data_IF_091646480440
#
_entry.id   IF_091646480440
#
_cell.length_a   1.000
_cell.length_b   1.000
_cell.length_c   1.000
_cell.angle_alpha   90.00
_cell.angle_beta   90.00
_cell.angle_gamma   90.00
#
_symmetry.space_group_name_H-M   'P 1'
#
loop_
_entity.id
_entity.type
_entity.pdbx_description
1 polymer ?
#
# COMPACT_ATOMS: atom_id res chain seq x y z
N UNK A 1 46.24 1.12 -11.66
CA UNK A 1 44.93 0.69 -12.01
C UNK A 1 43.74 1.10 -11.02
N UNK A 2 43.95 1.02 -9.82
CA UNK A 2 42.65 1.25 -8.31
C UNK A 2 42.44 3.30 -8.34
N UNK A 3 43.34 3.30 -7.97
CA UNK A 3 43.54 5.17 -8.82
C UNK A 3 42.37 5.43 -9.46
N UNK A 4 42.89 4.63 -11.03
CA UNK A 4 42.22 5.01 -12.07
C UNK A 4 40.84 4.47 -12.09
N UNK A 5 40.76 3.61 -11.51
CA UNK A 5 39.05 2.89 -11.38
C UNK A 5 38.16 3.64 -10.44
N UNK A 6 39.29 4.41 -9.26
CA UNK A 6 38.81 5.67 -8.24
C UNK A 6 37.94 6.78 -9.32
N UNK A 7 39.19 7.47 -9.88
CA UNK A 7 38.98 8.63 -11.05
C UNK A 7 37.90 8.05 -11.66
N UNK A 8 37.67 7.00 -12.45
CA UNK A 8 36.71 6.54 -13.47
C UNK A 8 34.68 6.74 -12.41
N UNK A 9 35.04 6.08 -11.23
CA UNK A 9 33.58 5.76 -10.66
C UNK A 9 33.62 7.27 -9.77
N UNK A 10 34.23 8.70 -9.78
CA UNK A 10 34.29 9.47 -8.99
C UNK A 10 34.02 10.50 -10.25
N UNK A 11 34.16 10.54 -11.37
CA UNK A 11 33.52 11.10 -12.80
C UNK A 11 31.93 11.22 -13.19
N UNK A 12 31.50 9.72 -13.05
CA UNK A 12 30.34 9.37 -12.97
C UNK A 12 29.38 9.24 -11.79
N UNK A 13 30.19 9.87 -10.73
CA UNK A 13 29.09 10.17 -9.81
C UNK A 13 29.12 11.66 -10.07
N UNK A 14 29.84 12.30 -9.98
CA UNK A 14 30.38 14.04 -10.19
C UNK A 14 29.22 14.25 -11.89
N UNK A 15 29.46 13.27 -12.75
CA UNK A 15 28.18 13.18 -13.95
C UNK A 15 26.88 13.03 -13.51
N UNK A 16 25.98 12.47 -12.53
CA UNK A 16 24.98 12.37 -12.04
C UNK A 16 24.05 13.63 -11.47
N UNK A 17 23.20 14.34 -12.00
CA UNK A 17 22.46 15.67 -11.48
C UNK A 17 22.92 15.93 -9.98
N UNK A 18 22.14 14.89 -9.37
CA UNK A 18 22.53 15.34 -7.59
C UNK A 18 23.16 15.67 -6.90
N UNK A 19 24.44 14.94 -7.53
CA UNK A 19 25.92 16.01 -7.21
C UNK A 19 26.26 16.48 -8.18
N UNK A 20 25.87 16.93 -8.45
CA UNK A 20 26.30 18.71 -8.97
C UNK A 20 25.48 19.12 -8.36
N UNK A 21 24.43 19.30 -8.18
CA UNK A 21 23.43 20.23 -7.09
C UNK A 21 24.04 20.51 -5.66
N UNK A 22 24.66 19.59 -5.01
CA UNK A 22 25.40 19.47 -3.85
C UNK A 22 26.37 20.06 -3.95
N UNK A 23 27.60 20.00 -4.66
CA UNK A 23 28.28 20.17 -4.95
C UNK A 23 28.37 21.88 -5.19
N UNK A 24 27.50 22.38 -6.06
CA UNK A 24 26.97 23.68 -6.53
C UNK A 24 26.66 24.45 -4.98
N UNK A 25 25.83 23.55 -4.01
CA UNK A 25 25.36 23.93 -2.72
C UNK A 25 26.53 23.83 -1.47
N UNK A 26 27.55 23.59 -1.74
CA UNK A 26 28.35 23.31 -0.55
C UNK A 26 29.62 24.49 -1.00
N UNK A 27 29.80 24.91 -2.08
CA UNK A 27 30.55 25.75 -3.02
C UNK A 27 29.58 27.36 -2.60
N UNK A 28 28.87 27.27 -2.17
CA UNK A 28 27.87 28.62 -2.42
C UNK A 28 27.87 29.42 -4.03
N UNK A 29 27.59 27.88 -5.24
CA UNK A 29 27.50 28.15 -6.48
C UNK A 29 25.97 28.34 -6.56
N UNK A 30 25.48 29.58 -6.92
CA UNK A 30 23.97 29.81 -7.42
C UNK A 30 23.93 29.44 -8.81
N UNK A 31 22.62 28.24 -9.10
CA UNK A 31 22.54 27.59 -9.97
C UNK A 31 21.96 28.61 -10.96
N UNK A 32 21.43 29.42 -10.89
CA UNK A 32 20.43 30.48 -11.36
C UNK A 32 20.94 31.45 -12.77
N UNK A 33 22.24 31.45 -12.58
CA UNK A 33 22.77 32.49 -13.79
C UNK A 33 24.01 32.24 -14.30
N UNK A 34 24.45 30.96 -14.14
CA UNK A 34 25.52 29.93 -15.06
C UNK A 34 25.07 29.57 -16.14
N UNK A 35 25.39 29.47 -17.39
CA UNK A 35 25.21 28.67 -18.11
C UNK A 35 25.66 27.63 -18.59
N UNK A 36 25.45 26.57 -19.03
CA UNK A 36 26.25 25.18 -18.55
C UNK A 36 27.01 25.07 -18.95
N UNK A 37 27.96 25.66 -20.18
CA UNK A 37 29.68 25.75 -20.25
C UNK A 37 30.30 26.58 -18.98
N UNK A 38 30.08 27.45 -18.39
CA UNK A 38 30.29 28.14 -17.03
C UNK A 38 30.40 26.54 -15.98
N UNK A 39 29.40 26.29 -15.91
CA UNK A 39 29.23 24.73 -14.76
C UNK A 39 29.91 23.63 -14.69
N UNK A 40 30.18 23.46 -16.29
CA UNK A 40 31.41 22.43 -16.86
C UNK A 40 32.38 22.81 -16.67
N UNK A 41 32.95 23.94 -17.27
CA UNK A 41 34.15 24.27 -16.41
C UNK A 41 34.74 24.08 -15.14
N UNK A 42 34.06 24.77 -14.38
CA UNK A 42 33.83 24.66 -12.76
C UNK A 42 33.92 23.55 -12.51
N UNK A 43 33.10 22.31 -12.90
CA UNK A 43 33.02 20.85 -12.38
C UNK A 43 34.43 20.37 -12.98
N UNK A 44 35.30 21.03 -13.87
CA UNK A 44 36.19 20.52 -14.48
C UNK A 44 37.56 20.83 -14.04
N UNK A 45 37.84 22.28 -13.18
CA UNK A 45 38.23 22.96 -12.71
C UNK A 45 38.58 22.08 -11.34
N UNK A 46 37.76 21.78 -10.66
CA UNK A 46 37.22 21.01 -9.42
C UNK A 46 37.74 19.80 -9.54
N UNK A 47 37.45 18.75 -10.35
CA UNK A 47 38.37 17.27 -10.83
C UNK A 47 39.39 17.32 -10.89
N UNK A 48 39.87 18.54 -11.37
CA UNK A 48 41.50 18.78 -12.03
C UNK A 48 42.38 19.08 -10.49
N UNK A 49 41.43 20.03 -9.45
CA UNK A 49 42.18 19.72 -8.19
C UNK A 49 42.02 18.74 -7.34
N UNK A 50 40.89 18.18 -7.45
CA UNK A 50 40.72 17.11 -6.48
C UNK A 50 42.13 16.12 -7.12
N UNK A 51 41.88 15.57 -8.05
CA UNK A 51 42.95 14.89 -9.15
C UNK A 51 44.41 15.33 -8.27
N UNK A 52 44.56 16.22 -8.86
CA UNK A 52 46.12 17.01 -8.15
C UNK A 52 45.93 16.68 -6.43
N UNK A 53 45.44 17.14 -5.70
CA UNK A 53 45.26 16.48 -4.10
C UNK A 53 45.45 15.52 -3.95
N UNK A 54 44.72 14.21 -4.61
CA UNK A 54 44.95 13.33 -4.93
C UNK A 54 46.44 12.33 -5.20
N UNK A 55 47.00 12.90 -6.02
CA UNK A 55 48.35 12.81 -6.36
C UNK A 55 49.54 12.73 -5.55
N UNK A 56 49.01 14.37 -4.80
CA UNK A 56 50.14 14.79 -4.15
C UNK A 56 50.33 14.34 -2.34
N UNK A 57 48.24 14.04 -2.26
CA UNK A 57 48.87 12.89 -0.70
C UNK A 57 48.95 11.74 -1.13
N UNK A 58 50.16 11.35 -0.07
CA UNK A 58 50.72 9.78 0.43
C UNK A 58 50.28 8.88 -0.47
N UNK A 59 50.42 8.54 -1.82
CA UNK A 59 49.51 7.09 -2.23
C UNK A 59 49.60 5.72 -1.68
N UNK A 60 50.73 5.61 -0.77
CA UNK A 60 50.54 4.50 0.01
C UNK A 60 49.90 4.23 1.41
N UNK A 61 49.90 5.60 1.85
CA UNK A 61 48.50 5.72 2.93
C UNK A 61 47.04 5.50 2.64
N UNK A 62 46.89 6.02 1.15
CA UNK A 62 45.42 5.79 0.82
C UNK A 62 45.05 4.65 0.39
N UNK A 63 45.89 3.98 -0.27
CA UNK A 63 45.77 2.61 -0.20
C UNK A 63 45.75 1.36 0.65
N UNK A 64 46.58 1.86 2.11
CA UNK A 64 46.48 1.16 2.52
C UNK A 64 45.25 1.19 3.81
N UNK A 65 44.72 2.65 3.92
CA UNK A 65 43.44 2.85 4.28
C UNK A 65 42.42 2.17 3.36
N UNK A 66 42.14 2.28 2.28
CA UNK A 66 41.18 1.80 1.26
C UNK A 66 41.25 0.14 1.73
N UNK A 67 42.11 -0.69 1.79
CA UNK A 67 42.10 -1.65 1.92
C UNK A 67 41.46 -1.97 3.26
N UNK A 68 41.96 -1.62 4.11
CA UNK A 68 41.54 -2.27 5.65
C UNK A 68 40.11 -1.51 5.69
N UNK A 69 39.32 -0.22 4.81
CA UNK A 69 37.82 -0.34 4.90
C UNK A 69 37.32 -1.11 3.80
N UNK A 70 38.01 -1.65 2.93
CA UNK A 70 37.27 -2.93 2.02
C UNK A 70 36.96 -3.80 2.78
N UNK A 71 38.41 -4.90 3.72
CA UNK A 71 38.10 -5.08 4.07
C UNK A 71 37.25 -5.24 5.66
N UNK A 72 37.20 -4.22 6.27
CA UNK A 72 36.31 -4.01 7.34
C UNK A 72 34.46 -3.93 6.24
N UNK A 73 34.43 -3.55 5.34
CA UNK A 73 32.97 -3.54 4.68
C UNK A 73 32.64 -5.06 4.17
N UNK A 74 33.75 -5.80 3.78
CA UNK A 74 33.35 -7.31 3.61
C UNK A 74 32.83 -8.10 4.51
N UNK A 75 33.37 -7.57 6.04
CA UNK A 75 33.41 -8.30 6.85
C UNK A 75 32.15 -8.34 7.57
N UNK A 76 31.48 -6.46 7.87
CA UNK A 76 30.29 -6.41 7.70
C UNK A 76 29.07 -6.95 6.74
N UNK A 77 29.37 -7.24 5.72
CA UNK A 77 28.34 -7.70 4.76
C UNK A 77 28.31 -9.22 5.22
N UNK A 78 29.79 -10.06 5.69
CA UNK A 78 29.50 -11.30 5.86
C UNK A 78 28.92 -11.12 7.17
N UNK A 79 28.92 -10.71 8.31
CA UNK A 79 27.70 -10.51 9.47
C UNK A 79 26.48 -9.98 8.94
N UNK A 80 25.82 -8.89 8.16
CA UNK A 80 25.07 -9.13 7.53
C UNK A 80 24.40 -10.28 6.86
N UNK A 81 24.82 -10.69 6.02
CA UNK A 81 24.23 -12.04 5.59
C UNK A 81 24.18 -13.24 6.51
N UNK A 82 24.83 -13.42 7.49
CA UNK A 82 24.89 -14.66 8.50
C UNK A 82 23.66 -13.97 9.19
N UNK A 83 23.33 -12.79 9.72
CA UNK A 83 22.00 -12.45 10.35
C UNK A 83 20.64 -12.98 9.68
N UNK A 84 20.63 -12.38 8.74
CA UNK A 84 19.83 -12.82 7.36
C UNK A 84 19.24 -13.72 7.64
N UNK A 85 20.38 -14.57 7.62
CA UNK A 85 20.59 -16.14 7.01
C UNK A 85 19.65 -16.56 8.66
N UNK A 86 20.16 -16.44 10.06
CA UNK A 86 19.78 -17.20 11.09
C UNK A 86 18.08 -16.16 11.36
N UNK A 87 17.82 -14.69 10.30
CA UNK A 87 16.65 -14.62 10.39
C UNK A 87 15.73 -15.31 10.03
N UNK A 88 16.06 -15.83 9.02
CA UNK A 88 14.94 -16.46 7.92
C UNK A 88 14.70 -17.91 8.73
N UNK A 89 15.62 -18.45 8.96
CA UNK A 89 15.64 -19.71 10.16
C UNK A 89 14.74 -19.05 11.13
N UNK A 90 14.74 -18.38 11.65
CA UNK A 90 13.79 -17.91 13.41
C UNK A 90 12.24 -17.65 12.50
N UNK A 91 12.01 -17.15 11.09
CA UNK A 91 10.97 -17.05 10.48
C UNK A 91 10.43 -18.34 10.60
N UNK A 92 11.22 -18.98 9.66
CA UNK A 92 10.84 -20.66 9.11
C UNK A 92 10.22 -21.45 10.26
N UNK A 93 11.27 -21.16 11.75
CA UNK A 93 10.68 -21.95 12.67
C UNK A 93 9.43 -21.65 13.27
N UNK A 94 9.29 -20.12 13.58
CA UNK A 94 8.30 -19.52 14.12
C UNK A 94 6.94 -19.94 12.95
N UNK A 95 6.91 -20.26 11.86
CA UNK A 95 6.06 -20.31 11.27
C UNK A 95 5.64 -21.79 10.96
N UNK A 96 6.81 -22.99 11.03
CA UNK A 96 6.31 -23.59 11.39
C UNK A 96 5.37 -24.52 12.57
N UNK A 97 5.90 -23.47 13.76
CA UNK A 97 5.49 -24.08 14.76
C UNK A 97 4.31 -23.41 15.67
N UNK A 98 3.89 -22.21 14.59
CA UNK A 98 2.30 -21.08 14.92
C UNK A 98 1.11 -22.52 14.28
N UNK A 99 0.01 -21.76 15.57
CA UNK A 99 -1.26 -22.15 15.73
C UNK A 99 -2.01 -21.93 15.30
N UNK A 100 -1.89 -20.67 14.97
CA UNK A 100 -2.79 -19.74 14.16
C UNK A 100 -1.87 -18.43 13.21
N UNK A 101 -1.58 -18.21 11.79
CA UNK A 101 -0.67 -17.82 11.28
C UNK A 101 -1.84 -16.53 10.48
N UNK A 102 -1.59 -15.05 10.76
CA UNK A 102 -2.11 -14.03 9.77
C UNK A 102 -1.20 -13.51 8.42
N UNK A 103 -2.04 -13.38 7.23
CA UNK A 103 -1.10 -13.45 6.17
C UNK A 103 -1.70 -12.34 5.10
N UNK A 104 -0.90 -11.56 4.63
CA UNK A 104 -1.81 -10.79 3.51
C UNK A 104 -2.17 -12.09 2.77
N UNK A 105 -2.97 -12.18 1.55
CA UNK A 105 -3.25 -13.01 0.35
C UNK A 105 -2.03 -13.16 -0.63
N UNK A 106 -1.32 -11.81 -0.77
CA UNK A 106 -0.06 -11.83 -1.56
C UNK A 106 1.32 -13.01 -0.98
N UNK A 107 0.87 -12.54 0.64
CA UNK A 107 2.35 -13.41 1.34
C UNK A 107 1.75 -14.99 1.00
N UNK A 108 0.49 -15.27 1.38
CA UNK A 108 0.23 -16.42 1.22
C UNK A 108 0.78 -17.46 -0.21
N UNK A 109 0.49 -16.60 -1.23
CA UNK A 109 0.61 -17.05 -2.53
C UNK A 109 2.47 -17.12 -3.17
N UNK A 110 2.96 -15.93 -2.30
CA UNK A 110 4.10 -16.23 -2.76
C UNK A 110 5.36 -16.17 -1.89
N UNK A 111 5.08 -16.66 -0.73
CA UNK A 111 6.16 -17.58 0.37
C UNK A 111 5.98 -18.81 0.01
N UNK A 112 7.49 -19.09 0.34
CA UNK A 112 7.73 -20.32 -0.18
C UNK A 112 7.88 -20.78 1.05
N UNK A 113 7.87 -20.52 2.20
CA UNK A 113 8.07 -20.83 3.52
C UNK A 113 6.71 -21.29 4.07
N UNK A 114 5.13 -20.69 3.62
CA UNK A 114 4.19 -21.30 4.09
C UNK A 114 3.38 -22.04 2.99
N UNK A 115 4.06 -22.30 1.76
CA UNK A 115 3.63 -23.10 0.97
C UNK A 115 4.59 -24.74 1.10
N UNK A 116 5.16 -24.46 1.94
CA UNK A 116 5.90 -26.23 2.68
C UNK A 116 4.92 -26.49 3.83
N UNK A 117 3.77 -26.04 4.31
CA UNK A 117 2.46 -26.31 5.49
C UNK A 117 1.56 -26.38 4.76
N UNK A 118 0.49 -27.40 5.34
CA UNK A 118 -0.88 -27.43 5.37
C UNK A 118 -1.36 -26.70 6.77
N UNK A 119 -2.93 -26.33 6.59
CA UNK A 119 -3.51 -25.97 7.44
C UNK A 119 -4.54 -27.33 7.82
N UNK A 120 -5.33 -27.14 9.20
CA UNK A 120 -6.61 -27.65 8.80
C UNK A 120 -7.46 -27.15 8.48
N UNK A 121 -7.66 -25.70 8.77
CA UNK A 121 -8.75 -24.42 7.96
C UNK A 121 -7.78 -23.58 7.62
N UNK A 122 -8.35 -22.95 6.22
CA UNK A 122 -7.83 -21.46 5.76
C UNK A 122 -9.00 -20.52 5.99
N UNK A 123 -9.07 -19.53 6.78
CA UNK A 123 -9.90 -18.33 6.22
C UNK A 123 -9.47 -17.71 5.47
N UNK A 124 -10.38 -17.31 4.28
CA UNK A 124 -10.12 -16.04 3.23
C UNK A 124 -11.14 -14.80 4.13
N UNK A 125 -10.70 -13.93 4.42
CA UNK A 125 -11.60 -12.47 4.84
C UNK A 125 -11.62 -11.44 3.80
N UNK A 126 -12.40 -10.92 3.50
CA UNK A 126 -12.30 -10.04 1.88
C UNK A 126 -12.50 -10.65 1.20
N UNK A 127 -13.03 -11.84 0.54
CA UNK A 127 -12.97 -12.75 -0.30
C UNK A 127 -13.35 -11.69 -2.03
N UNK A 128 -14.62 -11.06 -1.29
CA UNK A 128 -15.10 -10.17 -2.51
C UNK A 128 -14.38 -9.60 -2.87
N UNK A 129 -13.20 -9.19 -2.73
CA UNK A 129 -11.98 -8.02 -3.45
C UNK A 129 -10.81 -8.91 -3.57
N UNK A 130 -10.43 -9.83 -4.15
CA UNK A 130 -10.03 -10.63 -4.09
C UNK A 130 -10.06 -11.65 -5.34
N UNK A 131 -9.32 -11.38 -6.48
CA UNK A 131 -9.24 -12.03 -7.63
C UNK A 131 -9.22 -13.54 -7.27
N UNK A 132 -9.86 -14.48 -7.82
CA UNK A 132 -9.86 -16.24 -7.71
C UNK A 132 -8.95 -16.77 -8.08
N UNK A 133 -8.35 -16.97 -8.40
CA UNK A 133 -7.03 -17.26 -9.07
C UNK A 133 -6.28 -17.22 -7.61
N UNK A 134 -6.06 -15.94 -7.30
CA UNK A 134 -5.07 -15.88 -5.92
C UNK A 134 -6.07 -15.92 -4.67
N UNK A 135 -6.67 -16.24 -4.21
CA UNK A 135 -7.45 -17.15 -3.34
C UNK A 135 -7.75 -18.71 -3.12
N UNK A 136 -7.51 -19.19 -4.52
CA UNK A 136 -7.84 -20.56 -4.88
C UNK A 136 -6.12 -21.25 -4.53
N UNK A 137 -4.94 -20.16 -4.71
CA UNK A 137 -3.78 -20.35 -4.07
C UNK A 137 -3.69 -20.59 -2.46
N UNK A 138 -4.06 -19.80 -1.85
CA UNK A 138 -4.16 -19.82 -0.63
C UNK A 138 -5.17 -20.82 0.09
N UNK A 139 -6.40 -21.31 -0.64
CA UNK A 139 -7.29 -22.08 -0.56
C UNK A 139 -6.51 -23.90 -0.42
N UNK A 140 -5.26 -23.96 -1.58
CA UNK A 140 -4.50 -25.14 -1.91
C UNK A 140 -4.20 -25.29 -0.18
N UNK A 141 -3.97 -24.60 0.44
CA UNK A 141 -3.03 -24.96 1.94
C UNK A 141 -4.08 -25.21 2.45
N UNK A 142 -5.46 -25.57 2.94
CA UNK A 142 -6.31 -26.15 3.32
C UNK A 142 -5.87 -27.29 3.39
N UNK A 143 -6.30 -28.23 4.45
CA UNK A 143 -6.22 -29.94 4.44
C UNK A 143 -8.15 -30.18 4.67
N UNK A 144 -8.61 -29.57 5.36
CA UNK A 144 -10.07 -29.70 5.61
C UNK A 144 -10.94 -28.77 5.20
N UNK A 145 -10.93 -27.72 5.88
CA UNK A 145 -11.73 -26.64 5.64
C UNK A 145 -11.04 -25.17 5.30
N UNK A 146 -12.42 -24.94 4.44
CA UNK A 146 -12.50 -23.31 3.84
C UNK A 146 -13.35 -22.44 3.99
N UNK A 147 -12.96 -21.62 4.89
CA UNK A 147 -14.08 -20.70 5.11
C UNK A 147 -13.70 -18.97 4.54
N UNK A 148 -14.78 -19.08 3.82
CA UNK A 148 -14.91 -17.98 2.58
C UNK A 148 -15.78 -16.58 3.40
N UNK A 149 -14.94 -15.45 3.82
CA UNK A 149 -15.69 -14.48 4.48
C UNK A 149 -15.57 -13.00 3.03
N UNK A 150 -16.75 -12.77 3.04
CA UNK A 150 -16.36 -10.90 2.31
C UNK A 150 -18.19 -10.95 2.15
N UNK A 151 -18.10 -9.29 1.30
CA UNK A 151 -19.33 -8.81 1.40
C UNK A 151 -19.18 -8.84 -0.29
N UNK A 152 -19.98 -9.70 -1.09
CA UNK A 152 -20.11 -8.94 -2.46
C UNK A 152 -21.05 -8.58 -2.97
N UNK A 153 -21.83 -7.39 -2.02
CA UNK A 153 -21.87 -5.85 -2.22
C UNK A 153 -21.32 -4.67 -2.26
N UNK A 154 -20.11 -5.46 -1.74
CA UNK A 154 -19.20 -3.89 -1.67
C UNK A 154 -18.19 -4.05 -3.07
N UNK A 155 -16.74 -3.79 -2.96
CA UNK A 155 -16.26 -3.14 -4.23
C UNK A 155 -15.57 -5.18 -4.70
N UNK A 156 -15.80 -5.08 -5.80
CA UNK A 156 -15.22 -6.59 -6.34
C UNK A 156 -13.90 -6.20 -6.92
N UNK A 157 -12.72 -7.00 -6.98
CA UNK A 157 -11.66 -7.15 -7.82
C UNK A 157 -11.64 -6.16 -8.65
N UNK A 158 -10.36 -5.16 -8.21
CA UNK A 158 -10.12 -4.10 -9.78
C UNK A 158 -8.86 -4.72 -10.66
N UNK A 159 -9.46 -4.79 -12.15
CA UNK A 159 -8.62 -5.05 -13.02
C UNK A 159 -8.42 -4.17 -13.79
N UNK A 160 -7.17 -3.85 -13.96
CA UNK A 160 -6.92 -2.48 -15.25
C UNK A 160 -6.81 -3.54 -17.03
N UNK A 161 -6.77 -4.67 -16.63
CA UNK A 161 -6.39 -5.00 -18.16
C UNK A 161 -7.99 -5.77 -18.51
N UNK A 162 -8.12 -5.17 -20.08
CA UNK A 162 -9.66 -5.05 -20.74
C UNK A 162 -9.52 -6.04 -21.51
N UNK A 163 -9.06 -7.01 -21.38
CA UNK A 163 -9.01 -8.62 -21.79
C UNK A 163 -10.84 -8.88 -21.36
N UNK A 164 -11.26 -10.36 -22.47
CA UNK A 164 -12.26 -11.13 -22.45
C UNK A 164 -11.99 -11.69 -20.70
N UNK A 165 -10.52 -12.61 -21.18
CA UNK A 165 -10.02 -13.72 -20.07
C UNK A 165 -9.52 -12.46 -18.62
N UNK A 166 -9.17 -11.88 -18.70
CA UNK A 166 -9.10 -11.21 -17.44
C UNK A 166 -9.97 -10.67 -16.83
N UNK A 167 -11.20 -10.24 -17.48
CA UNK A 167 -12.51 -9.68 -17.09
C UNK A 167 -13.29 -11.00 -16.34
N UNK A 168 -13.10 -12.36 -17.23
CA UNK A 168 -13.53 -13.78 -16.23
C UNK A 168 -12.81 -13.77 -15.22
N UNK A 169 -11.50 -13.66 -14.99
CA UNK A 169 -11.10 -14.71 -14.07
C UNK A 169 -10.58 -13.84 -12.63
N UNK A 170 -10.44 -12.22 -13.17
CA UNK A 170 -10.02 -11.68 -12.40
C UNK A 170 -10.37 -10.41 -12.03
N UNK A 171 -11.75 -9.83 -12.66
CA UNK A 171 -12.99 -9.41 -12.72
C UNK A 171 -14.29 -9.65 -11.95
N UNK A 172 -14.13 -11.18 -11.18
CA UNK A 172 -15.25 -11.80 -10.79
C UNK A 172 -14.56 -11.87 -9.45
N UNK A 173 -15.32 -11.74 -8.84
CA UNK A 173 -15.61 -12.17 -6.83
C UNK A 173 -15.74 -13.68 -6.93
N UNK A 174 -15.65 -14.66 -6.01
CA UNK A 174 -15.58 -16.00 -5.75
C UNK A 174 -17.06 -15.97 -5.26
N UNK A 175 -17.98 -15.38 -4.70
CA UNK A 175 -19.22 -15.49 -4.71
C UNK A 175 -20.25 -15.06 -6.25
N UNK A 176 -19.68 -14.34 -7.12
CA UNK A 176 -20.36 -14.25 -8.31
C UNK A 176 -19.66 -15.18 -9.26
N UNK A 177 -18.74 -15.87 -9.10
CA UNK A 177 -18.31 -17.20 -9.72
C UNK A 177 -19.17 -18.28 -9.52
N UNK A 178 -18.90 -18.48 -8.04
CA UNK A 178 -19.67 -19.77 -8.03
C UNK A 178 -21.13 -19.99 -7.59
N UNK A 179 -21.93 -18.23 -8.43
CA UNK A 179 -23.32 -17.92 -8.49
C UNK A 179 -23.64 -18.08 -6.40
N UNK A 180 -23.07 -18.16 -5.93
CA UNK A 180 -23.34 -17.71 -4.35
C UNK A 180 -24.30 -16.78 -4.01
N UNK A 181 -23.81 -15.59 -4.89
CA UNK A 181 -24.42 -14.35 -4.83
C UNK A 181 -26.11 -14.04 -5.21
N UNK A 182 -26.74 -14.69 -6.62
CA UNK A 182 -27.48 -15.33 -6.66
C UNK A 182 -28.71 -16.38 -5.66
N UNK A 183 -28.15 -17.31 -5.22
CA UNK A 183 -28.53 -18.31 -3.98
C UNK A 183 -28.89 -17.56 -3.25
N UNK A 184 -28.13 -16.27 -2.52
CA UNK A 184 -28.27 -15.51 -1.76
C UNK A 184 -29.46 -14.68 -1.19
N UNK A 185 -30.11 -14.42 -2.75
CA UNK A 185 -31.17 -13.59 -3.04
C UNK A 185 -32.25 -14.13 -1.95
N UNK A 186 -33.59 -13.04 -1.49
CA UNK A 186 -34.29 -13.60 -0.79
C UNK A 186 -35.18 -14.22 -1.85
N UNK A 187 -35.61 -14.12 -2.95
CA UNK A 187 -36.45 -14.35 -4.24
C UNK A 187 -35.90 -15.80 -4.82
N UNK A 188 -34.40 -16.10 -4.44
CA UNK A 188 -34.50 -17.58 -5.48
C UNK A 188 -35.15 -18.78 -4.65
N UNK A 189 -35.47 -19.38 -5.84
CA UNK A 189 -36.05 -21.03 -5.91
C UNK A 189 -35.38 -21.89 -4.79
N UNK A 190 -33.93 -22.03 -4.80
CA UNK A 190 -33.13 -22.90 -3.79
C UNK A 190 -32.95 -22.19 -2.75
N UNK A 191 -32.78 -20.78 -2.17
CA UNK A 191 -32.27 -20.37 -1.21
C UNK A 191 -30.68 -20.46 -1.05
N UNK A 192 -30.66 -19.93 0.09
CA UNK A 192 -28.33 -20.53 -0.20
C UNK A 192 -28.58 -21.92 0.43
N UNK A 193 -27.28 -22.08 0.65
CA UNK A 193 -26.84 -23.42 0.77
C UNK A 193 -26.89 -24.00 1.82
N UNK A 194 -26.94 -24.61 2.60
CA UNK A 194 -26.44 -24.99 4.47
C UNK A 194 -25.33 -24.68 4.84
N UNK A 195 -24.07 -24.17 4.07
CA UNK A 195 -23.14 -23.72 4.18
C UNK A 195 -22.70 -22.52 4.09
N UNK A 196 -23.85 -21.73 3.70
CA UNK A 196 -23.81 -20.35 3.62
C UNK A 196 -24.37 -19.64 5.13
N UNK A 197 -24.07 -18.32 5.12
CA UNK A 197 -24.72 -18.07 6.52
C UNK A 197 -24.45 -16.88 6.54
N UNK A 198 -25.77 -15.26 5.97
CA UNK A 198 -25.20 -14.26 6.24
C UNK A 198 -25.30 -13.74 7.63
N UNK A 199 -24.06 -13.00 7.36
CA UNK A 199 -24.44 -11.84 8.77
C UNK A 199 -24.99 -10.96 8.68
N UNK A 200 -25.70 -10.37 9.48
CA UNK A 200 -26.64 -9.61 9.08
C UNK A 200 -26.86 -8.46 10.68
N UNK A 201 -26.00 -9.02 11.71
CA UNK A 201 -26.19 -8.26 13.13
C UNK A 201 -24.59 -7.60 12.84
N UNK A 202 -25.02 -6.06 12.97
CA UNK A 202 -23.45 -5.11 12.70
C UNK A 202 -23.55 -4.48 14.15
N UNK A 203 -22.05 -4.09 14.15
CA UNK A 203 -22.12 -3.73 15.60
C UNK A 203 -21.00 -1.92 15.38
N UNK A 204 -21.10 -1.75 14.02
CA UNK A 204 -19.95 -0.93 13.67
C UNK A 204 -20.67 0.49 13.56
N UNK A 205 -21.47 0.69 12.87
CA UNK A 205 -22.65 1.71 11.83
C UNK A 205 -23.59 2.23 13.58
N UNK A 206 -24.13 3.56 13.37
CA UNK A 206 -25.02 3.95 13.63
C UNK A 206 -26.28 3.99 13.01
N UNK A 207 -27.58 3.41 13.68
CA UNK A 207 -28.67 2.72 12.69
C UNK A 207 -28.92 3.65 11.16
N UNK A 208 -29.39 4.85 11.52
CA UNK A 208 -28.90 6.50 10.66
C UNK A 208 -28.22 5.76 9.49
N UNK A 209 -26.98 5.29 9.42
CA UNK A 209 -25.81 5.21 8.85
C UNK A 209 -25.93 3.56 7.93
N UNK A 210 -26.79 2.58 8.74
CA UNK A 210 -26.90 0.94 7.95
C UNK A 210 -28.31 1.64 7.39
N UNK A 211 -29.29 1.97 7.76
CA UNK A 211 -30.25 2.61 6.85
C UNK A 211 -29.85 2.48 5.47
N UNK A 212 -29.15 3.48 5.22
CA UNK A 212 -28.67 3.87 3.80
C UNK A 212 -27.66 2.75 2.92
N UNK A 213 -26.62 1.88 3.91
CA UNK A 213 -26.48 0.50 3.75
C UNK A 213 -27.21 0.04 2.84
N UNK A 214 -28.15 -0.61 3.91
CA UNK A 214 -29.32 -1.39 3.81
C UNK A 214 -30.10 -1.21 2.57
N UNK A 215 -30.04 -0.65 1.48
CA UNK A 215 -30.47 0.07 0.46
C UNK A 215 -30.03 -0.92 -0.60
N UNK A 216 -28.82 -1.19 -0.46
CA UNK A 216 -27.84 -2.32 -1.06
C UNK A 216 -28.23 -3.61 -0.87
N UNK A 217 -28.76 -3.69 0.28
CA UNK A 217 -29.15 -5.25 0.88
C UNK A 217 -30.50 -5.29 0.49
N UNK A 218 -31.13 -4.42 -0.38
CA UNK A 218 -32.63 -4.47 -0.45
C UNK A 218 -33.47 -6.29 -0.56
N UNK A 219 -32.58 -6.68 -1.76
CA UNK A 219 -33.15 -8.14 -2.15
C UNK A 219 -32.28 -9.21 -1.56
N UNK A 220 -31.58 -8.87 -0.47
CA UNK A 220 -30.92 -9.82 0.71
C UNK A 220 -31.73 -9.57 2.21
N UNK A 221 -31.19 -10.29 2.69
CA UNK A 221 -31.03 -9.89 4.40
C UNK A 221 -30.77 -8.41 4.85
N UNK A 222 -31.22 -8.07 5.25
CA UNK A 222 -31.04 -6.08 5.62
C UNK A 222 -30.17 -6.63 7.10
N UNK A 223 -29.58 -5.40 7.07
CA UNK A 223 -28.45 -5.33 8.10
C UNK A 223 -29.33 -4.71 9.58
N UNK A 224 -28.91 -5.32 10.45
CA UNK A 224 -29.57 -5.08 11.85
C UNK A 224 -28.46 -4.34 12.77
N UNK A 225 -28.54 -3.03 13.25
CA UNK A 225 -27.50 -2.82 14.06
C UNK A 225 -28.08 -3.03 15.31
N UNK A 226 -27.04 -3.02 15.94
CA UNK A 226 -27.18 -3.39 17.62
C UNK A 226 -26.46 -2.42 18.18
N UNK A 227 -25.80 -1.34 17.55
CA UNK A 227 -25.27 -0.38 18.34
C UNK A 227 -26.38 0.49 18.73
N UNK A 228 -26.24 1.14 19.92
CA UNK A 228 -27.47 2.25 20.25
C UNK A 228 -26.69 3.85 20.74
N UNK A 229 -27.64 5.00 20.46
CA UNK A 229 -27.29 6.07 20.37
C UNK A 229 -26.53 6.46 21.82
N UNK A 230 -26.28 5.54 22.22
CA UNK A 230 -25.48 6.00 24.01
C UNK A 230 -24.02 5.97 23.77
N UNK A 231 -23.51 6.22 22.80
CA UNK A 231 -22.01 6.28 22.67
C UNK A 231 -21.31 7.31 22.41
N UNK A 232 -22.52 8.40 21.79
CA UNK A 232 -22.23 10.08 21.29
C UNK A 232 -22.77 11.20 22.11
N UNK A 233 -23.18 11.00 23.36
CA UNK A 233 -23.84 12.14 23.43
C UNK A 233 -22.34 13.55 23.93
N UNK A 234 -21.38 12.77 24.51
CA UNK A 234 -20.55 14.00 24.53
C UNK A 234 -19.19 14.07 23.68
N UNK A 235 -19.21 13.31 22.00
CA UNK A 235 -19.02 13.62 20.86
C UNK A 235 -19.86 14.79 20.20
N UNK A 236 -21.42 14.49 20.15
CA UNK A 236 -22.46 15.83 20.11
C UNK A 236 -22.01 17.00 20.07
N UNK A 237 -21.70 16.68 21.83
CA UNK A 237 -21.80 18.04 22.46
C UNK A 237 -20.70 19.25 21.73
N UNK A 238 -19.30 18.11 21.78
CA UNK A 238 -18.43 18.95 21.56
C UNK A 238 -18.29 18.90 19.50
N UNK A 239 -18.22 18.54 19.00
CA UNK A 239 -18.90 18.98 17.51
C UNK A 239 -19.84 19.56 17.21
N UNK A 240 -21.02 19.81 17.73
CA UNK A 240 -21.74 21.29 17.24
C UNK A 240 -21.08 22.14 18.08
N UNK A 241 -20.30 22.90 18.81
CA UNK A 241 -19.68 24.04 18.70
C UNK A 241 -18.91 24.46 17.46
N UNK A 242 -18.49 23.20 16.63
CA UNK A 242 -17.68 23.66 15.65
C UNK A 242 -18.30 24.05 14.43
N UNK A 243 -19.19 23.41 14.04
CA UNK A 243 -19.74 23.59 12.74
C UNK A 243 -21.16 23.83 12.94
N UNK A 244 -21.83 25.21 12.31
CA UNK A 244 -22.73 25.57 12.21
C UNK A 244 -23.74 24.98 11.33
N UNK A 245 -22.67 24.77 10.02
CA UNK A 245 -23.91 24.12 9.41
C UNK A 245 -24.60 22.66 9.27
N UNK A 246 -23.71 21.81 10.62
CA UNK A 246 -24.18 20.66 10.28
C UNK A 246 -25.30 20.41 11.54
N UNK A 247 -26.41 19.86 11.84
CA UNK A 247 -27.08 19.29 12.55
C UNK A 247 -26.66 17.82 13.56
N UNK A 248 -25.93 17.99 15.21
CA UNK A 248 -25.80 17.24 16.15
C UNK A 248 -26.05 16.39 16.05
N UNK A 249 -27.95 15.95 15.59
CA UNK A 249 -28.27 15.27 16.29
C UNK A 249 -28.47 14.10 14.81
N UNK A 250 -28.03 14.14 13.40
CA UNK A 250 -28.17 13.28 12.90
C UNK A 250 -26.75 12.72 12.34
N UNK A 251 -26.31 11.90 12.37
CA UNK A 251 -25.00 10.84 11.55
C UNK A 251 -25.24 10.96 10.11
N UNK A 252 -26.06 11.70 9.30
CA UNK A 252 -26.07 11.25 8.23
C UNK A 252 -27.04 12.68 7.47
N UNK A 253 -26.21 13.73 6.83
CA UNK A 253 -25.96 14.71 6.53
C UNK A 253 -26.31 14.73 4.59
N UNK A 254 -27.12 15.41 4.23
CA UNK A 254 -26.51 15.93 2.64
C UNK A 254 -26.59 17.42 2.80
N UNK A 255 -25.29 18.13 2.42
CA UNK A 255 -24.79 19.43 1.91
C UNK A 255 -24.95 19.20 0.68
N UNK A 256 -25.91 19.98 0.37
CA UNK A 256 -26.06 20.14 -1.25
C UNK A 256 -25.42 21.42 -1.59
N UNK A 257 -24.25 21.97 -2.39
CA UNK A 257 -23.09 23.02 -2.53
C UNK A 257 -23.46 23.37 -4.28
N UNK A 258 -24.62 23.15 -4.67
CA UNK A 258 -24.97 23.12 -6.43
C UNK A 258 -24.99 24.88 -6.79
N UNK A 259 -25.70 25.22 -5.50
CA UNK A 259 -26.30 26.53 -5.48
C UNK A 259 -24.62 27.60 -5.31
N UNK A 260 -23.67 26.53 -4.89
CA UNK A 260 -22.26 27.74 -4.78
C UNK A 260 -20.81 27.35 -6.18
N UNK A 261 -21.63 26.92 -7.21
CA UNK A 261 -20.87 26.54 -7.87
C UNK A 261 -19.37 26.22 -7.74
N UNK A 262 -19.73 25.02 -6.87
CA UNK A 262 -18.27 24.46 -6.15
C UNK A 262 -17.70 23.54 -7.86
N UNK A 263 -16.52 23.89 -7.91
CA UNK A 263 -15.75 23.19 -8.97
C UNK A 263 -14.58 22.17 -8.81
N UNK A 264 -13.88 21.15 -9.36
CA UNK A 264 -13.40 20.47 -9.15
C UNK A 264 -12.04 20.60 -10.40
N UNK A 265 -10.96 20.77 -10.17
CA UNK A 265 -9.93 20.86 -10.62
C UNK A 265 -9.01 19.38 -10.65
N UNK A 266 -8.29 19.43 -11.49
CA UNK A 266 -6.63 18.53 -11.64
C UNK A 266 -5.55 19.42 -10.93
N UNK A 267 -4.98 18.57 -10.50
CA UNK A 267 -3.67 19.12 -9.99
C UNK A 267 -2.67 18.80 -10.82
N UNK A 268 -2.00 20.42 -10.97
CA UNK A 268 -1.64 20.74 -12.21
C UNK A 268 -0.27 20.13 -12.66
N UNK A 269 0.50 19.32 -11.89
CA UNK A 269 2.09 19.26 -11.54
C UNK A 269 1.79 17.59 -11.35
N UNK A 270 0.82 16.79 -11.60
CA UNK A 270 0.84 15.51 -11.35
C UNK A 270 0.88 14.08 -12.22
N UNK A 271 1.27 13.20 -12.47
CA UNK A 271 1.58 12.53 -13.46
C UNK A 271 0.02 11.48 -12.87
N UNK A 272 -0.84 11.86 -12.20
CA UNK A 272 -1.89 11.37 -11.33
C UNK A 272 -3.48 12.03 -11.98
N UNK A 273 -4.18 11.12 -12.28
CA UNK A 273 -5.51 11.89 -12.55
C UNK A 273 -6.37 12.39 -11.25
N UNK A 274 -5.88 12.70 -10.14
CA UNK A 274 -6.30 13.30 -8.76
C UNK A 274 -7.03 14.61 -9.10
N UNK A 275 -7.83 14.75 -8.37
CA UNK A 275 -8.78 15.63 -8.85
C UNK A 275 -8.97 16.49 -7.47
N UNK A 276 -9.65 18.07 -7.20
CA UNK A 276 -9.35 18.41 -6.27
C UNK A 276 -10.46 19.39 -6.17
N UNK A 277 -11.43 19.45 -4.94
CA UNK A 277 -12.42 20.14 -4.74
C UNK A 277 -12.07 20.72 -3.63
N UNK A 278 -11.78 21.64 -3.77
CA UNK A 278 -11.41 22.91 -2.46
C UNK A 278 -12.40 23.41 -1.18
N UNK A 279 -13.49 23.17 -1.98
CA UNK A 279 -15.13 23.80 -1.41
C UNK A 279 -15.37 22.47 -0.63
N UNK A 280 -15.14 21.38 -1.21
CA UNK A 280 -15.89 20.14 -0.65
C UNK A 280 -14.68 19.45 0.88
N UNK A 281 -13.50 20.08 0.68
CA UNK A 281 -12.31 19.90 1.74
C UNK A 281 -12.77 20.78 2.67
N UNK A 282 -12.75 22.37 2.10
CA UNK A 282 -13.48 23.09 3.44
C UNK A 282 -14.40 22.95 4.56
N UNK A 283 -15.45 22.42 3.09
CA UNK A 283 -16.66 21.92 4.75
C UNK A 283 -16.29 20.87 5.16
N UNK A 284 -15.41 19.60 4.99
CA UNK A 284 -15.05 18.40 5.87
C UNK A 284 -14.19 18.17 6.66
N UNK A 285 -13.57 19.69 7.17
CA UNK A 285 -12.66 19.89 8.14
C UNK A 285 -13.58 19.87 9.40
#
# INVERSE_FOLDING_TARGET
AKLSQMEAELKEIFAQEYAFCQLCVNEKLTVSEASLTDQYQTLKSYLTAVSEKIQTENKKSLEEQYTKLSEQLTDIFKQLRAIEESMGELEKQSIMQAKVIGATLTKAYLSTILRERTFDTVILDEASMAAVPALWCAAYLAERNIVIVGDFLQLPPIVIADTPMAKKWLGRDIFDHSGMQRKAKKDSPSGPPSNFIMLNEQYRMEPEIAEIANRYYDDYKKLESRTGPEFRQEDINKFSSWFPVAHPKHNVQLIDTESLHAWVTGIPQGKGHSRVNCFSAAIAV
#
